data_IF_795915236774
#
_entry.id   IF_795915236774
#
_cell.length_a   1.000
_cell.length_b   1.000
_cell.length_c   1.000
_cell.angle_alpha   90.00
_cell.angle_beta   90.00
_cell.angle_gamma   90.00
#
_symmetry.space_group_name_H-M   'P 1'
#
loop_
_entity.id
_entity.type
_entity.pdbx_description
1 polymer ?
#
# COMPACT_ATOMS: atom_id res chain seq x y z
N UNK A 1 2.56 -15.92 14.09
CA UNK A 1 1.66 -15.23 14.04
C UNK A 1 1.33 -14.96 12.59
N UNK A 2 -0.14 -15.69 12.46
CA UNK A 2 -0.46 -14.87 10.81
C UNK A 2 -1.18 -13.64 10.91
N UNK A 3 -0.14 -12.73 10.30
CA UNK A 3 -0.53 -11.58 9.55
C UNK A 3 -1.36 -11.79 8.66
N UNK A 4 -2.55 -10.80 9.00
CA UNK A 4 -3.77 -10.65 8.10
C UNK A 4 -3.62 -9.63 7.04
N UNK A 5 -3.46 -9.55 5.52
CA UNK A 5 -3.22 -8.97 5.20
C UNK A 5 -5.16 -7.92 4.91
N UNK A 6 -4.68 -6.55 5.35
CA UNK A 6 -6.24 -5.77 4.98
C UNK A 6 -5.89 -5.36 3.87
N UNK A 7 -7.29 -5.65 2.77
CA UNK A 7 -7.27 -5.09 1.70
C UNK A 7 -8.16 -4.04 1.45
N UNK A 8 -7.79 -2.76 1.29
CA UNK A 8 -8.49 -1.27 1.16
C UNK A 8 -9.57 -0.97 0.06
N UNK A 9 -10.69 -0.55 -0.38
CA UNK A 9 -10.92 -0.24 -1.62
C UNK A 9 -9.74 0.87 -2.27
N UNK A 10 -9.29 0.78 -3.53
CA UNK A 10 -8.27 0.73 -4.49
C UNK A 10 -8.76 2.13 -4.08
N UNK A 11 -9.22 3.12 -4.24
CA UNK A 11 -9.91 4.65 -4.62
C UNK A 11 -9.49 5.18 -3.30
N UNK A 12 -9.86 4.68 -1.74
CA UNK A 12 -9.59 5.12 -0.55
C UNK A 12 -8.70 4.82 -0.23
N UNK A 13 -7.52 3.73 -0.55
CA UNK A 13 -5.66 3.57 -0.39
C UNK A 13 -5.45 5.10 -1.00
N UNK A 14 -5.68 5.08 -1.94
CA UNK A 14 -4.63 6.02 -3.03
C UNK A 14 -4.73 7.19 -2.60
N UNK A 15 -6.58 7.88 -2.22
CA UNK A 15 -6.50 8.96 -1.67
C UNK A 15 -6.24 9.42 -0.67
N UNK A 16 -5.98 8.71 0.42
CA UNK A 16 -4.82 7.98 1.83
C UNK A 16 -3.62 8.88 1.31
N UNK A 17 -2.99 7.99 0.40
CA UNK A 17 -1.70 8.14 0.06
C UNK A 17 -1.46 9.31 0.10
N UNK A 18 -2.38 9.85 -1.64
CA UNK A 18 -2.39 11.37 -1.47
C UNK A 18 -2.05 12.49 -0.67
N UNK A 19 -3.16 12.35 0.11
CA UNK A 19 -3.40 13.40 0.98
C UNK A 19 -1.94 13.00 2.15
N UNK A 20 -1.53 11.96 2.18
CA UNK A 20 -0.20 12.28 3.09
C UNK A 20 1.14 12.53 2.19
N UNK A 21 0.86 12.25 0.82
CA UNK A 21 2.10 12.85 0.10
C UNK A 21 2.02 14.61 -0.02
N UNK A 22 0.69 14.95 0.01
CA UNK A 22 0.22 16.44 0.14
C UNK A 22 0.70 17.10 1.22
N UNK A 23 0.66 16.31 2.56
CA UNK A 23 1.36 16.74 3.72
C UNK A 23 2.66 16.77 3.74
N UNK A 24 3.36 16.01 3.10
CA UNK A 24 4.76 15.72 3.19
C UNK A 24 5.39 17.34 2.50
N UNK A 25 4.76 17.22 1.07
CA UNK A 25 4.97 18.39 0.48
C UNK A 25 5.00 19.77 1.08
N UNK A 26 3.47 19.98 1.96
CA UNK A 26 3.79 21.06 2.74
C UNK A 26 4.83 21.39 3.49
N UNK A 27 5.63 20.24 4.63
CA UNK A 27 6.40 20.70 5.23
C UNK A 27 7.91 20.56 4.64
N UNK A 28 8.14 20.04 3.28
CA UNK A 28 9.13 19.65 2.80
C UNK A 28 8.63 20.18 0.59
N UNK A 29 8.70 20.80 -0.15
CA UNK A 29 8.06 21.52 -1.38
C UNK A 29 9.04 20.57 -1.83
N UNK A 30 10.35 20.36 -1.79
CA UNK A 30 11.32 19.66 -2.44
C UNK A 30 11.37 18.19 -2.27
N UNK A 31 10.98 17.54 -1.54
CA UNK A 31 11.08 16.36 -1.21
C UNK A 31 10.56 15.53 -2.21
N UNK A 32 11.93 14.75 -2.39
CA UNK A 32 12.20 13.47 -3.54
C UNK A 32 10.73 12.85 -3.89
N UNK A 33 10.33 12.26 -5.32
CA UNK A 33 9.52 11.57 -5.84
C UNK A 33 9.18 10.06 -5.30
N UNK A 34 10.32 9.84 -4.60
CA UNK A 34 9.80 8.37 -3.73
C UNK A 34 9.50 8.56 -2.36
N UNK A 35 8.69 9.41 -1.94
CA UNK A 35 8.06 9.74 -1.09
C UNK A 35 6.61 8.86 -1.05
N UNK A 36 5.72 8.37 -2.28
CA UNK A 36 4.98 7.93 -2.56
C UNK A 36 5.37 6.21 -1.88
N UNK A 37 6.41 5.85 -2.77
CA UNK A 37 6.70 4.59 -2.60
C UNK A 37 7.17 3.85 -1.62
N UNK A 38 8.01 5.38 -0.35
CA UNK A 38 8.35 4.98 0.55
C UNK A 38 6.96 4.07 1.55
N UNK A 39 6.20 5.34 1.36
CA UNK A 39 4.49 5.52 2.15
C UNK A 39 3.63 3.82 1.95
N UNK A 40 3.88 3.39 0.36
CA UNK A 40 3.33 2.37 0.01
C UNK A 40 4.12 1.12 0.73
N UNK A 41 5.40 1.14 0.53
CA UNK A 41 6.15 0.63 1.44
C UNK A 41 5.91 -0.37 3.02
N UNK A 42 5.78 0.86 3.72
CA UNK A 42 5.65 0.67 5.21
C UNK A 42 4.05 0.24 5.33
N UNK A 43 3.25 0.95 4.31
CA UNK A 43 2.12 0.39 4.74
C UNK A 43 1.44 -1.14 4.44
N UNK A 44 2.35 -1.78 3.43
CA UNK A 44 2.03 -3.09 2.75
C UNK A 44 3.30 -4.09 3.85
N UNK A 45 4.36 -3.63 3.77
CA UNK A 45 5.44 -4.29 4.66
C UNK A 45 5.00 -4.13 6.46
N UNK A 46 4.97 -3.39 6.89
CA UNK A 46 4.77 -2.86 8.54
C UNK A 46 3.41 -3.48 8.88
N UNK A 47 2.09 -3.02 7.87
CA UNK A 47 0.73 -3.35 8.49
C UNK A 47 -0.20 -3.96 7.78
N UNK A 48 0.32 -4.52 6.43
CA UNK A 48 0.05 -6.17 6.12
C UNK A 48 -1.11 -5.05 5.18
N UNK A 49 -1.13 -3.67 4.61
CA UNK A 49 -1.95 -2.96 4.13
C UNK A 49 -2.19 -3.07 2.50
N UNK A 50 -3.13 -3.42 1.19
CA UNK A 50 -2.52 -2.90 0.41
C UNK A 50 -3.87 -2.97 -0.20
N UNK A 51 -4.18 -2.50 -1.53
CA UNK A 51 -5.39 -1.74 -2.34
C UNK A 51 -6.12 -3.21 -2.86
N UNK A 52 -7.36 -3.17 -2.70
CA UNK A 52 -7.77 -4.06 -3.60
C UNK A 52 -7.59 -4.69 -4.86
N UNK A 53 -7.10 -4.03 -5.53
CA UNK A 53 -6.61 -4.11 -6.93
C UNK A 53 -5.08 -4.68 -6.74
N UNK A 54 -4.44 -4.94 -5.72
CA UNK A 54 -2.93 -5.89 -5.15
C UNK A 54 -3.65 -7.50 -4.90
N UNK A 55 -5.05 -7.55 -4.86
CA UNK A 55 -5.85 -8.58 -5.01
C UNK A 55 -5.90 -9.95 -6.27
N UNK A 56 -6.05 -9.23 -7.14
CA UNK A 56 -6.05 -9.54 -8.83
C UNK A 56 -4.82 -9.61 -9.43
N UNK A 57 -3.88 -9.17 -8.79
CA UNK A 57 -2.57 -9.91 -9.30
C UNK A 57 -2.17 -10.83 -8.25
N UNK A 58 -2.90 -11.61 -7.29
CA UNK A 58 -2.73 -12.43 -6.57
C UNK A 58 -3.43 -13.93 -6.89
N UNK A 59 -4.49 -13.78 -8.04
CA UNK A 59 -4.71 -14.83 -8.96
C UNK A 59 -4.33 -15.47 -9.39
N UNK A 60 -2.51 -15.23 -10.15
CA UNK A 60 -1.79 -15.53 -10.45
C UNK A 60 -0.95 -16.24 -9.63
N UNK A 61 -1.08 -16.40 -8.28
CA UNK A 61 -0.20 -17.29 -7.41
C UNK A 61 -0.94 -18.70 -7.47
N UNK A 62 -0.06 -19.97 -7.65
CA UNK A 62 -0.15 -20.90 -7.72
C UNK A 62 -0.75 -21.19 -6.78
N UNK A 63 -1.91 -22.10 -6.15
CA UNK A 63 -2.50 -22.77 -5.30
C UNK A 63 -1.83 -23.93 -4.51
N UNK A 64 -0.52 -23.43 -3.95
CA UNK A 64 0.55 -24.42 -3.94
C UNK A 64 0.67 -24.15 -2.54
N UNK A 65 0.06 -23.73 -1.33
CA UNK A 65 0.30 -23.38 0.01
C UNK A 65 -1.61 -23.47 0.66
N UNK A 66 -2.17 -24.79 0.35
CA UNK A 66 -3.15 -25.09 0.83
C UNK A 66 -3.19 -26.68 0.82
N UNK A 67 -2.27 -27.79 1.93
CA UNK A 67 -2.35 -28.87 2.14
C UNK A 67 -2.20 -29.87 0.97
#
# INVERSE_FOLDING_TARGET
>A
MTNQDIYISTDTYFHAIDRIEQIVRTFDPEAPDMVRSDIIQVLGEELGMWPEEALTGSENAPATLAA
#
